data_IF_602635546071
#
_entry.id   IF_602635546071
#
_cell.length_a   1.000
_cell.length_b   1.000
_cell.length_c   1.000
_cell.angle_alpha   90.00
_cell.angle_beta   90.00
_cell.angle_gamma   90.00
#
_symmetry.space_group_name_H-M   'P 1'
#
loop_
_entity.id
_entity.type
_entity.pdbx_description
1 polymer ?
#
# COMPACT_ATOMS: atom_id res chain seq x y z
N UNK A 1 29.03 -83.95 31.04
CA UNK A 1 27.65 -84.00 30.54
C UNK A 1 27.43 -82.99 29.82
N UNK A 2 26.40 -83.63 29.41
CA UNK A 2 26.35 -82.65 27.38
C UNK A 2 26.07 -81.53 27.67
N UNK A 3 27.08 -80.89 26.43
CA UNK A 3 27.21 -79.75 26.23
C UNK A 3 26.78 -79.74 24.84
N UNK A 4 26.27 -78.70 23.78
CA UNK A 4 25.45 -78.80 22.59
C UNK A 4 24.16 -79.10 22.67
N UNK A 5 23.00 -78.12 21.88
CA UNK A 5 23.72 -77.12 21.03
C UNK A 5 22.68 -76.14 21.01
N UNK A 6 22.73 -74.91 21.19
CA UNK A 6 22.32 -73.86 20.63
C UNK A 6 21.64 -73.63 19.22
N UNK A 7 21.35 -74.26 19.06
CA UNK A 7 20.68 -74.27 17.24
C UNK A 7 20.65 -72.99 16.59
N UNK A 8 21.10 -72.56 15.76
CA UNK A 8 20.94 -71.21 14.70
C UNK A 8 19.89 -70.72 14.88
N UNK A 9 19.15 -70.23 15.41
CA UNK A 9 17.93 -69.19 15.12
C UNK A 9 18.01 -67.59 14.68
N UNK A 10 19.38 -67.42 14.24
CA UNK A 10 19.40 -65.82 14.36
C UNK A 10 19.74 -66.07 12.87
N UNK A 11 19.86 -65.98 11.95
CA UNK A 11 20.10 -65.54 11.23
C UNK A 11 18.82 -65.28 10.08
N UNK A 12 17.86 -65.77 10.44
CA UNK A 12 16.32 -65.67 9.99
C UNK A 12 15.46 -64.44 10.77
N UNK A 13 16.19 -64.43 11.75
CA UNK A 13 15.22 -63.71 12.65
C UNK A 13 16.03 -62.31 12.06
N UNK A 14 17.42 -62.49 11.79
CA UNK A 14 18.30 -60.67 11.64
C UNK A 14 17.98 -60.45 10.19
N UNK A 15 17.74 -61.66 9.59
CA UNK A 15 17.37 -61.28 7.79
C UNK A 15 15.57 -60.44 7.99
N UNK A 16 15.38 -61.22 8.85
CA UNK A 16 13.61 -60.20 9.07
C UNK A 16 13.89 -58.67 9.84
N UNK A 17 14.71 -58.78 10.49
CA UNK A 17 15.03 -57.50 11.38
C UNK A 17 15.48 -56.66 10.10
N UNK A 18 16.46 -56.61 9.32
CA UNK A 18 17.18 -56.03 8.40
C UNK A 18 15.76 -55.39 7.30
N UNK A 19 14.98 -56.50 6.80
CA UNK A 19 14.19 -56.17 6.24
C UNK A 19 13.08 -55.12 6.71
N UNK A 20 12.63 -55.52 8.10
CA UNK A 20 11.44 -54.10 8.98
C UNK A 20 12.56 -53.34 8.93
N UNK A 21 13.46 -53.14 8.85
CA UNK A 21 14.47 -51.62 9.41
C UNK A 21 14.43 -50.89 8.06
N UNK A 22 14.62 -51.79 6.58
CA UNK A 22 14.71 -51.40 5.77
C UNK A 22 13.33 -50.63 5.21
N UNK A 23 12.22 -51.43 5.09
CA UNK A 23 10.95 -51.28 4.91
C UNK A 23 10.56 -49.85 6.07
N UNK A 24 11.25 -49.90 7.26
CA UNK A 24 10.79 -48.71 8.37
C UNK A 24 11.25 -47.45 7.59
N UNK A 25 13.01 -47.52 7.20
CA UNK A 25 13.13 -46.05 6.63
C UNK A 25 13.04 -45.49 5.08
N UNK A 26 12.32 -46.96 4.57
CA UNK A 26 11.55 -46.11 3.30
C UNK A 26 10.40 -45.44 3.71
N UNK A 27 9.58 -46.35 4.58
CA UNK A 27 8.58 -45.18 5.41
C UNK A 27 8.51 -44.00 5.46
N UNK A 28 9.42 -44.16 6.12
CA UNK A 28 10.06 -42.40 6.90
C UNK A 28 10.04 -41.57 6.08
N UNK A 29 10.76 -42.22 4.92
CA UNK A 29 11.30 -41.16 3.90
C UNK A 29 9.97 -41.14 2.90
N UNK A 30 9.29 -42.07 2.58
CA UNK A 30 7.99 -41.54 1.77
C UNK A 30 7.13 -40.75 2.18
N UNK A 31 6.86 -41.47 3.67
CA UNK A 31 5.44 -40.11 4.47
C UNK A 31 6.68 -38.90 4.31
N UNK A 32 8.38 -38.38 4.66
CA UNK A 32 8.34 -37.45 4.76
C UNK A 32 8.66 -36.52 3.65
N UNK A 33 8.53 -37.22 2.65
CA UNK A 33 8.43 -36.18 1.02
C UNK A 33 7.23 -36.14 0.68
N UNK A 34 6.03 -37.12 0.95
CA UNK A 34 4.60 -36.69 0.90
C UNK A 34 4.21 -35.71 2.08
N UNK A 35 4.64 -35.75 3.43
CA UNK A 35 4.48 -34.40 4.37
C UNK A 35 4.93 -32.92 3.54
N UNK A 36 6.34 -33.25 3.02
CA UNK A 36 6.74 -31.79 2.51
C UNK A 36 6.14 -31.14 1.13
N UNK A 37 5.86 -32.52 0.45
CA UNK A 37 4.98 -31.92 -0.70
C UNK A 37 3.38 -31.09 -0.44
N UNK A 38 2.92 -31.60 0.19
CA UNK A 38 1.31 -31.60 1.11
C UNK A 38 1.62 -30.48 1.43
N UNK A 39 2.78 -29.90 2.24
CA UNK A 39 2.55 -28.54 2.93
C UNK A 39 2.90 -27.18 2.13
N UNK A 40 3.98 -27.92 0.75
CA UNK A 40 3.89 -26.71 0.17
C UNK A 40 2.68 -26.17 -0.84
N UNK A 41 2.12 -27.45 -1.19
CA UNK A 41 0.97 -26.93 -1.90
C UNK A 41 -0.65 -26.71 -1.35
N UNK A 42 -0.31 -26.85 0.07
CA UNK A 42 -1.08 -26.13 0.98
C UNK A 42 -0.74 -24.44 1.40
N UNK A 43 0.67 -24.52 1.56
CA UNK A 43 0.84 -22.91 1.64
C UNK A 43 0.74 -21.76 0.16
N UNK A 44 0.49 -22.58 -0.74
CA UNK A 44 0.89 -22.11 -1.98
C UNK A 44 -0.85 -21.86 -2.26
N UNK A 45 -1.91 -22.69 -1.60
CA UNK A 45 -3.26 -22.54 -1.83
C UNK A 45 -3.72 -21.56 -0.95
N UNK A 46 -3.32 -21.63 0.70
CA UNK A 46 -3.30 -20.83 1.54
C UNK A 46 -2.91 -18.92 0.45
N UNK A 47 -1.68 -19.12 0.28
CA UNK A 47 -1.49 -17.92 -0.02
C UNK A 47 -2.45 -17.35 -1.53
N UNK A 48 -2.51 -17.97 -2.34
CA UNK A 48 -3.66 -17.75 -3.32
C UNK A 48 -5.02 -17.04 -2.75
N UNK A 49 -5.31 -18.03 -1.59
CA UNK A 49 -7.00 -17.53 -1.09
C UNK A 49 -6.26 -16.01 -0.87
N UNK A 50 -5.54 -16.07 0.10
CA UNK A 50 -5.73 -14.75 0.58
C UNK A 50 -5.25 -13.43 -0.19
N UNK A 51 -4.36 -13.79 -1.83
CA UNK A 51 -4.92 -12.96 -2.86
C UNK A 51 -5.79 -12.46 -3.22
N UNK A 52 -7.16 -13.40 -3.32
CA UNK A 52 -8.24 -13.65 -3.69
C UNK A 52 -8.90 -12.54 -3.20
N UNK A 53 -9.08 -12.78 -1.76
CA UNK A 53 -9.31 -11.96 -0.81
C UNK A 53 -9.42 -11.03 -1.00
N UNK A 54 -8.16 -10.26 -1.19
CA UNK A 54 -7.74 -8.80 -0.87
C UNK A 54 -8.35 -8.02 -2.38
N UNK A 55 -8.14 -8.94 -3.25
CA UNK A 55 -8.50 -8.63 -4.82
C UNK A 55 -10.39 -8.23 -4.48
N UNK A 56 -11.15 -9.02 -4.04
CA UNK A 56 -11.94 -9.05 -4.08
C UNK A 56 -12.77 -7.96 -2.97
N UNK A 57 -11.65 -7.69 -1.74
CA UNK A 57 -12.63 -6.57 -0.80
C UNK A 57 -11.64 -4.89 -1.45
N UNK A 58 -10.69 -5.13 -2.37
CA UNK A 58 -10.38 -4.29 -3.61
C UNK A 58 -11.69 -3.35 -4.14
N UNK A 59 -12.22 -4.73 -5.15
CA UNK A 59 -12.72 -4.53 -6.17
C UNK A 59 -14.36 -3.95 -5.37
N UNK A 60 -14.58 -4.32 -4.19
CA UNK A 60 -16.15 -4.22 -3.57
C UNK A 60 -15.98 -2.54 -3.11
N UNK A 61 -14.88 -2.37 -2.87
CA UNK A 61 -14.13 -0.97 -2.31
C UNK A 61 -14.38 0.16 -3.80
N UNK A 62 -13.80 -0.50 -4.90
CA UNK A 62 -13.81 0.75 -6.19
C UNK A 62 -15.71 0.66 -6.14
N UNK A 63 -16.01 -0.55 -6.42
CA UNK A 63 -17.48 -0.35 -6.72
C UNK A 63 -18.48 0.03 -5.94
N UNK A 64 -18.16 0.41 -4.46
CA UNK A 64 -18.84 1.75 -3.84
C UNK A 64 -18.60 3.06 -3.82
N UNK A 65 -16.71 3.15 -4.14
CA UNK A 65 -16.63 4.45 -4.37
C UNK A 65 -17.46 5.11 -5.39
N UNK A 66 -17.33 3.87 -6.74
CA UNK A 66 -18.08 3.72 -8.47
C UNK A 66 -19.71 4.47 -7.93
N UNK A 67 -19.88 4.04 -7.59
CA UNK A 67 -21.56 3.62 -7.16
C UNK A 67 -21.75 5.43 -6.43
N UNK A 68 -21.18 5.79 -5.65
CA UNK A 68 -20.72 7.40 -4.74
C UNK A 68 -20.79 8.59 -5.31
N UNK A 69 -19.78 8.26 -6.55
CA UNK A 69 -19.54 8.82 -7.50
C UNK A 69 -20.26 9.12 -8.87
N UNK A 70 -20.96 8.12 -9.26
CA UNK A 70 -22.09 8.17 -9.72
C UNK A 70 -23.75 8.85 -9.37
N UNK A 71 -23.92 8.82 -7.63
CA UNK A 71 -24.97 9.09 -7.15
C UNK A 71 -25.33 10.94 -7.14
N UNK A 72 -26.61 11.08 -7.26
CA UNK A 72 -26.86 12.82 -6.99
C UNK A 72 -26.23 13.33 -5.91
N UNK A 73 -26.29 12.91 -4.76
CA UNK A 73 -25.35 13.05 -3.68
C UNK A 73 -23.93 13.33 -3.79
N UNK A 74 -22.98 12.95 -5.14
CA UNK A 74 -21.92 13.48 -5.36
C UNK A 74 -22.08 15.11 -6.37
N UNK A 75 -22.69 15.00 -6.78
CA UNK A 75 -23.60 15.67 -7.86
C UNK A 75 -23.59 16.86 -6.85
N UNK A 76 -24.88 17.04 -5.67
CA UNK A 76 -24.99 18.41 -4.82
C UNK A 76 -23.70 18.39 -4.33
N UNK A 77 -22.97 17.66 -3.73
CA UNK A 77 -21.75 17.77 -2.64
C UNK A 77 -20.87 18.66 -3.46
N UNK A 78 -20.43 18.35 -5.00
CA UNK A 78 -19.61 19.42 -6.19
C UNK A 78 -20.01 20.33 -6.66
N UNK A 79 -21.13 20.24 -6.39
CA UNK A 79 -21.85 21.85 -6.63
C UNK A 79 -22.04 22.80 -5.90
N UNK A 80 -22.06 22.37 -4.17
CA UNK A 80 -21.84 23.05 -3.23
C UNK A 80 -20.79 23.36 -3.03
N UNK A 81 -19.76 22.26 -3.03
CA UNK A 81 -18.59 22.43 -2.62
C UNK A 81 -17.66 23.25 -3.53
N UNK A 82 -17.27 23.06 -4.97
CA UNK A 82 -16.27 23.25 -5.69
C UNK A 82 -17.03 24.93 -6.70
N UNK A 83 -18.54 24.31 -6.67
CA UNK A 83 -19.25 25.35 -7.89
C UNK A 83 -20.33 26.26 -7.45
N UNK A 84 -20.13 26.26 -6.18
CA UNK A 84 -21.41 27.24 -5.12
C UNK A 84 -22.01 27.09 -5.77
N UNK A 85 -23.04 26.70 -6.32
CA UNK A 85 -24.25 26.49 -7.02
C UNK A 85 -25.03 25.62 -5.94
N UNK A 86 -26.81 26.26 -6.08
CA UNK A 86 -27.47 25.94 -5.08
C UNK A 86 -28.73 25.43 -6.26
N UNK A 87 -29.26 24.77 -5.74
CA UNK A 87 -30.90 24.13 -6.71
C UNK A 87 -31.44 24.93 -6.57
N UNK A 88 -32.72 25.20 -7.87
CA UNK A 88 -33.65 26.47 -7.98
C UNK A 88 -34.49 26.05 -6.94
N UNK A 89 -34.55 27.58 -6.52
CA UNK A 89 -35.54 27.75 -5.27
C UNK A 89 -34.74 27.46 -3.69
N UNK A 90 -33.56 26.87 -3.98
CA UNK A 90 -32.50 27.56 -2.64
C UNK A 90 -32.10 29.12 -2.47
N UNK A 91 -31.84 29.64 -1.08
CA UNK A 91 -31.05 30.72 -1.16
C UNK A 91 -29.97 30.50 -0.98
N UNK A 92 -28.76 30.85 -1.50
CA UNK A 92 -27.48 31.07 -1.57
C UNK A 92 -27.31 32.07 -0.33
N UNK A 93 -26.96 32.34 0.67
CA UNK A 93 -26.25 33.09 1.48
C UNK A 93 -24.57 33.34 1.70
N UNK A 94 -24.11 34.14 1.33
CA UNK A 94 -22.67 34.64 0.89
C UNK A 94 -22.30 35.33 2.75
N UNK A 95 -21.99 35.14 3.49
CA UNK A 95 -21.37 35.77 4.13
C UNK A 95 -20.59 36.93 4.02
N UNK A 96 -20.59 38.22 3.94
CA UNK A 96 -19.05 39.01 3.58
C UNK A 96 -19.06 39.23 4.64
N UNK A 97 -17.59 39.52 4.65
CA UNK A 97 -17.09 40.26 5.80
C UNK A 97 -17.24 41.21 6.21
N UNK A 98 -17.73 41.63 7.24
CA UNK A 98 -17.98 42.91 7.99
C UNK A 98 -16.84 43.68 7.87
N UNK A 99 -16.50 44.95 7.54
CA UNK A 99 -15.28 45.73 7.98
C UNK A 99 -14.61 45.96 9.20
N UNK A 100 -15.70 45.61 10.22
CA UNK A 100 -15.25 45.03 11.88
C UNK A 100 -14.15 44.09 12.52
N UNK A 101 -14.17 43.29 11.32
CA UNK A 101 -13.13 42.21 11.68
C UNK A 101 -11.86 42.61 10.55
N UNK A 102 -11.47 43.58 10.41
CA UNK A 102 -10.23 44.26 9.76
C UNK A 102 -9.57 44.15 10.94
N UNK A 103 -8.30 43.62 11.49
CA UNK A 103 -7.48 44.36 12.57
C UNK A 103 -6.84 45.18 11.78
N UNK A 104 -7.18 46.73 12.64
CA UNK A 104 -6.08 47.73 12.38
C UNK A 104 -4.55 47.39 12.59
N UNK A 105 -4.07 47.54 11.46
CA UNK A 105 -2.73 46.65 11.45
C UNK A 105 -2.10 48.71 11.78
N UNK A 106 -1.02 48.17 13.25
CA UNK A 106 -1.05 49.81 13.00
C UNK A 106 0.17 49.68 12.00
N UNK A 107 0.44 51.28 11.80
CA UNK A 107 0.82 51.27 10.17
C UNK A 107 2.23 50.78 10.00
N UNK A 108 2.90 49.92 9.41
CA UNK A 108 4.16 49.30 9.41
C UNK A 108 4.49 49.90 7.70
N UNK A 109 5.25 51.67 7.52
CA UNK A 109 5.57 51.91 6.29
C UNK A 109 6.25 50.93 5.65
N UNK A 110 5.66 51.18 4.52
CA UNK A 110 6.02 50.37 3.10
C UNK A 110 7.40 50.71 3.38
N UNK A 111 7.80 48.56 2.72
CA UNK A 111 8.86 48.21 2.03
C UNK A 111 7.88 47.83 0.67
N UNK A 112 6.75 48.40 0.04
CA UNK A 112 6.62 47.49 -1.18
C UNK A 112 7.88 46.74 -1.86
N UNK A 113 7.81 45.82 -1.61
CA UNK A 113 9.36 45.15 -2.55
C UNK A 113 8.32 45.32 -4.09
N UNK A 114 8.89 46.15 -4.94
CA UNK A 114 8.26 45.64 -6.48
C UNK A 114 8.36 44.15 -6.74
N UNK A 115 7.26 43.85 -7.83
CA UNK A 115 7.42 42.95 -8.22
C UNK A 115 8.50 42.50 -9.13
N UNK A 116 9.73 41.43 -8.30
CA UNK A 116 10.87 41.58 -9.35
C UNK A 116 10.38 40.76 -10.72
N UNK A 117 10.27 41.59 -11.88
CA UNK A 117 9.68 40.67 -12.78
C UNK A 117 11.13 40.43 -13.50
N UNK A 118 11.19 38.99 -14.13
CA UNK A 118 12.05 38.41 -14.63
C UNK A 118 11.92 39.12 -15.74
N UNK A 119 13.37 39.59 -16.37
CA UNK A 119 13.45 39.80 -17.96
C UNK A 119 13.66 38.82 -18.47
N UNK A 120 14.44 37.97 -17.72
CA UNK A 120 15.25 36.88 -18.91
C UNK A 120 14.86 35.37 -18.64
N UNK A 121 14.93 34.24 -19.40
CA UNK A 121 14.48 33.06 -18.98
C UNK A 121 15.65 32.57 -17.26
N UNK A 122 17.10 32.81 -17.60
CA UNK A 122 17.69 32.71 -16.46
C UNK A 122 17.00 33.09 -15.72
N UNK A 123 17.15 34.45 -15.63
CA UNK A 123 16.42 34.95 -14.40
C UNK A 123 15.49 34.63 -13.39
N UNK A 124 14.23 33.93 -14.29
CA UNK A 124 13.04 33.23 -14.38
C UNK A 124 12.90 31.97 -13.69
N UNK A 125 14.07 30.83 -13.94
CA UNK A 125 14.50 29.94 -13.26
C UNK A 125 15.35 30.23 -11.73
N UNK A 126 16.09 31.25 -12.07
CA UNK A 126 16.89 31.78 -10.69
C UNK A 126 15.94 31.63 -9.27
N UNK A 127 14.97 32.63 -9.93
CA UNK A 127 13.71 32.98 -8.86
C UNK A 127 13.02 31.67 -8.79
N UNK A 128 12.78 30.89 -9.53
CA UNK A 128 12.15 29.83 -8.69
C UNK A 128 12.56 28.88 -7.50
N UNK A 129 14.43 28.43 -7.63
CA UNK A 129 14.77 27.81 -6.88
C UNK A 129 15.66 28.64 -5.36
N UNK A 130 15.56 29.48 -5.89
CA UNK A 130 15.83 30.71 -4.76
C UNK A 130 15.28 32.24 -4.18
N UNK A 131 14.17 32.03 -5.07
CA UNK A 131 13.22 32.85 -4.27
C UNK A 131 13.64 34.94 -4.30
N UNK A 132 14.87 35.20 -5.00
CA UNK A 132 15.48 36.46 -5.48
C UNK A 132 15.91 36.70 -6.40
N UNK A 133 16.58 37.72 -7.11
CA UNK A 133 16.79 38.17 -8.44
C UNK A 133 18.18 37.56 -8.44
N UNK A 134 19.34 37.52 -9.50
CA UNK A 134 20.47 36.79 -9.34
C UNK A 134 21.33 37.93 -9.07
N UNK A 135 22.37 37.54 -8.44
CA UNK A 135 23.35 38.96 -8.11
C UNK A 135 23.67 39.22 -9.39
N UNK A 136 23.66 40.30 -9.96
CA UNK A 136 23.98 40.91 -11.07
C UNK A 136 25.46 41.16 -11.20
N UNK A 137 25.62 39.89 -11.90
CA UNK A 137 27.04 40.25 -12.55
C UNK A 137 27.78 41.28 -13.33
N UNK A 138 28.28 42.47 -12.76
CA UNK A 138 28.36 43.29 -14.05
C UNK A 138 29.42 42.91 -15.16
N UNK A 139 29.26 42.85 -15.99
CA UNK A 139 29.86 42.29 -17.36
C UNK A 139 30.98 43.54 -17.44
N UNK A 140 31.99 43.34 -17.84
CA UNK A 140 33.02 44.25 -18.40
C UNK A 140 32.51 45.08 -19.40
#
# INVERSE_FOLDING_TARGET
MKNKRQITKAPLAQFIAVIALSISIFLIVDLGRRAAANYRTQREAERLSQEVEAAKQYQSKLLAQRTYAASDLYVEEVARRELKWAKPGETLVVVLPTYEDMPLSPGKADVTKAPLVAKTPDQAWWQLFFGDMPPSVGGP
#
